data_IF_471271731796
#
_entry.id   IF_471271731796
#
_cell.length_a   1.000
_cell.length_b   1.000
_cell.length_c   1.000
_cell.angle_alpha   90.00
_cell.angle_beta   90.00
_cell.angle_gamma   90.00
#
_symmetry.space_group_name_H-M   'P 1'
#
loop_
_entity.id
_entity.type
_entity.pdbx_description
1 polymer ?
#
# COMPACT_ATOMS: atom_id res chain seq x y z
N UNK A 1 8.44 -8.60 -20.05
CA UNK A 1 7.23 -7.44 -19.42
C UNK A 1 6.84 -7.57 -18.16
N UNK A 2 5.68 -8.87 -18.34
CA UNK A 2 5.03 -9.76 -17.51
C UNK A 2 5.94 -9.49 -16.17
N UNK A 3 7.01 -10.33 -16.14
CA UNK A 3 8.06 -10.51 -14.57
C UNK A 3 8.00 -9.27 -14.30
N UNK A 4 8.57 -8.42 -14.92
CA UNK A 4 8.89 -7.31 -13.95
C UNK A 4 7.59 -6.20 -13.61
N UNK A 5 6.24 -6.39 -14.06
CA UNK A 5 5.09 -5.97 -13.19
C UNK A 5 4.73 -6.40 -11.75
N UNK A 6 5.35 -8.09 -12.31
CA UNK A 6 5.10 -9.03 -10.75
C UNK A 6 5.98 -8.48 -9.75
N UNK A 7 7.10 -8.54 -10.26
CA UNK A 7 8.87 -7.91 -8.99
C UNK A 7 7.89 -6.93 -8.37
N UNK A 8 7.14 -5.91 -9.52
CA UNK A 8 7.18 -4.35 -8.84
C UNK A 8 5.96 -4.60 -7.57
N UNK A 9 4.68 -5.32 -8.04
CA UNK A 9 3.81 -5.64 -7.48
C UNK A 9 4.27 -6.38 -5.89
N UNK A 10 4.97 -7.30 -5.82
CA UNK A 10 5.20 -7.94 -4.29
C UNK A 10 5.48 -6.86 -3.64
N UNK A 11 6.71 -6.06 -4.50
CA UNK A 11 7.96 -4.78 -3.28
C UNK A 11 6.85 -4.28 -3.11
N UNK A 12 5.49 -3.69 -3.38
CA UNK A 12 4.65 -2.73 -2.99
C UNK A 12 3.68 -3.17 -1.65
N UNK A 13 3.03 -4.35 -1.79
CA UNK A 13 2.56 -5.11 -0.96
C UNK A 13 3.40 -5.15 0.68
N UNK A 14 4.66 -5.65 0.52
CA UNK A 14 5.44 -6.23 0.79
C UNK A 14 6.29 -4.91 2.08
N UNK A 15 6.36 -3.87 1.25
CA UNK A 15 6.21 -2.03 1.84
C UNK A 15 5.81 -1.98 2.97
N UNK A 16 4.25 -2.19 2.56
CA UNK A 16 2.95 -1.54 3.78
C UNK A 16 2.95 -2.61 4.70
N UNK A 17 2.95 -4.29 4.27
CA UNK A 17 2.71 -5.27 5.35
C UNK A 17 4.25 -5.40 6.20
N UNK A 18 5.30 -4.81 5.73
CA UNK A 18 6.21 -4.78 6.81
C UNK A 18 6.39 -3.46 7.73
N UNK A 19 5.62 -2.70 6.99
CA UNK A 19 5.77 -1.66 8.21
C UNK A 19 5.03 -1.89 9.54
N UNK A 20 3.86 -2.83 9.70
CA UNK A 20 3.43 -3.40 10.88
C UNK A 20 4.44 -4.05 11.95
N UNK A 21 5.68 -4.24 11.41
CA UNK A 21 6.96 -5.00 12.14
C UNK A 21 7.73 -3.96 12.71
N UNK A 22 7.42 -2.37 12.83
CA UNK A 22 7.94 -1.53 12.76
C UNK A 22 7.29 -0.82 14.59
N UNK A 23 8.21 -1.01 15.82
CA UNK A 23 7.46 -1.11 16.76
C UNK A 23 7.11 0.55 17.75
N UNK A 24 5.85 0.86 17.97
CA UNK A 24 6.24 1.92 18.43
C UNK A 24 6.96 2.99 19.13
N UNK A 25 8.00 1.58 19.94
CA UNK A 25 9.44 2.25 21.17
C UNK A 25 10.36 2.66 19.60
N UNK A 26 10.53 2.30 18.36
CA UNK A 26 11.84 2.50 17.15
C UNK A 26 10.90 3.79 16.69
N UNK A 27 10.02 4.48 17.03
CA UNK A 27 9.44 5.32 16.28
C UNK A 27 10.00 7.17 17.50
N UNK A 28 11.04 7.54 16.95
CA UNK A 28 11.56 8.68 17.53
C UNK A 28 10.14 9.69 17.69
N UNK A 29 10.50 10.70 19.14
CA UNK A 29 9.39 11.72 18.96
C UNK A 29 9.55 12.74 18.10
N UNK A 30 8.24 13.43 17.64
CA UNK A 30 8.06 14.32 16.44
C UNK A 30 8.02 14.09 15.11
N UNK A 31 7.63 12.56 14.99
CA UNK A 31 7.70 12.35 13.62
C UNK A 31 6.23 11.75 13.51
N UNK A 32 5.07 12.13 12.23
CA UNK A 32 3.62 11.67 12.19
C UNK A 32 4.13 10.07 11.16
N UNK A 33 3.44 9.30 11.79
CA UNK A 33 3.36 8.15 11.52
C UNK A 33 1.93 7.66 11.59
N UNK A 34 1.24 6.82 10.65
CA UNK A 34 -0.39 6.05 10.64
C UNK A 34 -0.55 5.40 12.47
N UNK A 35 -1.27 5.36 12.61
CA UNK A 35 -1.55 4.93 14.15
C UNK A 35 -1.63 3.66 13.73
N UNK A 36 -1.06 2.57 14.97
CA UNK A 36 -0.59 1.57 14.98
C UNK A 36 -1.68 0.47 14.41
N UNK A 37 -2.87 0.51 14.90
CA UNK A 37 -4.28 -0.23 14.43
C UNK A 37 -4.30 0.40 12.79
N UNK A 38 -4.38 1.36 12.78
CA UNK A 38 -3.99 1.27 10.86
C UNK A 38 -3.42 0.72 9.75
N UNK A 39 -1.85 0.65 10.53
CA UNK A 39 -0.92 -0.39 9.78
C UNK A 39 -1.57 -1.55 10.02
N UNK A 40 -1.69 -2.15 11.05
CA UNK A 40 -1.77 -3.53 11.35
C UNK A 40 -3.15 -3.49 10.21
N UNK A 41 -4.05 -2.93 10.02
CA UNK A 41 -5.74 -3.18 9.38
C UNK A 41 -5.17 -2.96 7.86
N UNK A 42 -4.66 -1.86 7.23
CA UNK A 42 -3.87 -2.08 5.73
C UNK A 42 -2.78 -3.16 5.48
N UNK A 43 -2.08 -3.84 6.64
CA UNK A 43 -1.34 -5.16 6.71
C UNK A 43 -2.31 -6.11 6.05
N UNK A 44 -3.30 -6.20 6.93
CA UNK A 44 -4.29 -7.13 6.47
C UNK A 44 -4.64 -7.41 5.07
N UNK A 45 -5.40 -6.38 4.94
CA UNK A 45 -6.17 -5.54 3.96
C UNK A 45 -5.34 -6.36 3.11
N UNK A 46 -4.12 -6.02 2.82
CA UNK A 46 -2.93 -6.29 1.62
C UNK A 46 -2.15 -7.40 1.87
N UNK A 47 -2.68 -8.16 2.70
CA UNK A 47 -2.71 -9.60 2.56
C UNK A 47 -3.08 -10.06 1.86
N UNK A 48 -5.10 -9.98 2.23
CA UNK A 48 -5.97 -10.20 1.80
C UNK A 48 -5.73 -10.27 0.23
N UNK A 49 -5.31 -8.80 -0.37
CA UNK A 49 -5.51 -8.49 -1.69
C UNK A 49 -4.69 -9.85 -2.34
N UNK A 50 -3.13 -9.81 -1.89
CA UNK A 50 -2.39 -11.19 -1.96
C UNK A 50 -2.71 -12.59 -2.03
N UNK A 51 -3.74 -12.84 -1.04
CA UNK A 51 -4.22 -14.00 -1.11
C UNK A 51 -5.44 -14.14 -2.16
N UNK A 52 -6.31 -12.77 -2.88
CA UNK A 52 -7.04 -12.72 -3.91
C UNK A 52 -6.43 -13.49 -5.16
N UNK A 53 -5.35 -12.52 -5.25
CA UNK A 53 -4.13 -13.14 -6.65
C UNK A 53 -4.08 -13.82 -6.32
N UNK A 54 -3.02 -14.69 -5.10
CA UNK A 54 -3.18 -15.90 -5.56
C UNK A 54 -4.25 -17.01 -5.63
N UNK A 55 -5.33 -17.34 -5.30
CA UNK A 55 -6.52 -17.86 -5.93
C UNK A 55 -6.96 -17.39 -7.57
N UNK A 56 -6.14 -16.73 -8.44
CA UNK A 56 -6.41 -16.21 -9.58
C UNK A 56 -7.19 -15.45 -10.17
N UNK A 57 -7.64 -15.08 -8.99
CA UNK A 57 -8.68 -13.56 -8.97
C UNK A 57 -8.14 -12.53 -9.07
N UNK A 58 -7.56 -12.33 -10.56
CA UNK A 58 -6.97 -11.06 -10.74
C UNK A 58 -7.99 -9.54 -11.21
N UNK A 59 -9.05 -9.57 -11.28
CA UNK A 59 -10.32 -8.59 -10.83
C UNK A 59 -10.66 -8.27 -9.88
N UNK A 60 -10.91 -9.27 -9.20
CA UNK A 60 -11.37 -8.78 -7.67
C UNK A 60 -10.08 -8.32 -6.79
N UNK A 61 -9.06 -8.96 -7.20
CA UNK A 61 -7.39 -8.27 -6.65
C UNK A 61 -7.13 -7.12 -6.64
N UNK A 62 -7.03 -6.63 -8.13
CA UNK A 62 -6.87 -5.37 -9.03
C UNK A 62 -7.94 -4.00 -8.36
N UNK A 63 -9.00 -4.57 -8.37
CA UNK A 63 -10.32 -3.42 -7.56
C UNK A 63 -10.25 -3.34 -5.91
N UNK A 64 -10.15 -4.36 -5.36
CA UNK A 64 -9.52 -4.32 -3.93
C UNK A 64 -8.02 -3.86 -3.44
N UNK A 65 -7.23 -4.20 -4.68
CA UNK A 65 -5.75 -3.17 -4.24
C UNK A 65 -5.58 -1.79 -4.52
N UNK A 66 -7.12 -1.13 -5.42
CA UNK A 66 -6.70 0.36 -5.94
C UNK A 66 -7.67 0.40 -4.90
N UNK A 67 -8.78 0.63 -4.38
CA UNK A 67 -9.21 1.06 -3.53
C UNK A 67 -8.86 1.52 -2.31
N UNK A 68 -8.15 0.58 -1.57
CA UNK A 68 -7.83 0.68 -0.46
C UNK A 68 -6.06 1.33 -0.32
N UNK A 69 -5.71 0.87 -1.61
CA UNK A 69 -4.41 2.30 -2.17
C UNK A 69 -4.49 3.60 -1.63
N UNK A 70 -6.28 3.90 -2.97
CA UNK A 70 -6.40 5.53 -3.17
C UNK A 70 -6.99 5.94 -1.45
N UNK A 71 -7.70 4.66 -0.94
CA UNK A 71 -7.86 4.94 1.04
C UNK A 71 -6.74 5.78 2.08
N UNK A 72 -5.82 4.46 1.28
CA UNK A 72 -4.64 4.92 2.30
C UNK A 72 -4.01 6.15 2.01
N UNK A 73 -4.12 6.61 0.44
CA UNK A 73 -3.48 8.24 0.40
C UNK A 73 -4.57 8.69 0.75
N UNK A 74 -5.74 8.75 0.60
CA UNK A 74 -6.64 9.87 0.95
C UNK A 74 -6.37 10.27 2.54
N UNK A 75 -6.71 9.26 3.17
CA UNK A 75 -5.94 9.54 5.04
C UNK A 75 -5.02 10.00 5.45
N UNK A 76 -3.50 9.42 4.58
CA UNK A 76 -2.37 9.91 5.12
C UNK A 76 -1.34 10.32 4.21
N UNK A 77 -1.69 11.03 2.73
CA UNK A 77 -0.63 11.44 2.32
C UNK A 77 -0.45 12.69 2.29
N UNK A 78 -1.18 13.70 2.63
CA UNK A 78 -1.61 15.26 3.15
C UNK A 78 -0.15 15.18 4.38
N UNK A 79 -0.65 14.12 5.36
CA UNK A 79 0.22 14.36 6.67
C UNK A 79 1.77 13.91 6.39
N UNK A 80 1.70 12.89 5.87
CA UNK A 80 3.40 11.97 5.05
C UNK A 80 3.86 13.23 4.11
N UNK A 81 3.20 14.01 3.77
CA UNK A 81 3.95 15.25 3.01
C UNK A 81 4.50 16.55 3.98
N UNK A 82 4.05 16.81 5.32
CA UNK A 82 3.70 17.95 5.86
C UNK A 82 5.14 17.28 6.95
N UNK A 83 6.27 18.70 6.99
CA UNK A 83 7.42 18.39 7.49
C UNK A 83 7.38 18.90 9.13
N UNK A 84 7.66 17.68 10.00
CA UNK A 84 9.09 17.09 10.36
C UNK A 84 8.47 15.27 8.68
N UNK A 85 9.32 15.16 8.00
CA UNK A 85 8.71 14.04 6.98
C UNK A 85 9.42 12.69 7.43
N UNK A 86 8.48 11.80 7.60
CA UNK A 86 9.45 10.20 8.14
C UNK A 86 9.88 9.44 6.59
N UNK A 87 10.90 8.83 6.38
CA UNK A 87 11.40 8.03 5.16
C UNK A 87 9.77 6.98 4.93
N UNK A 88 9.61 6.09 5.85
CA UNK A 88 8.58 5.29 5.94
C UNK A 88 7.70 5.71 6.10
N UNK A 89 6.57 6.87 6.06
CA UNK A 89 5.67 7.25 5.38
C UNK A 89 5.24 7.95 4.22
N UNK A 90 6.85 8.03 3.42
CA UNK A 90 7.07 8.29 1.90
C UNK A 90 6.86 7.36 1.37
N UNK A 91 7.40 6.07 1.97
CA UNK A 91 7.65 4.77 1.35
C UNK A 91 6.28 4.23 1.29
N UNK A 92 5.84 4.12 2.35
CA UNK A 92 4.29 3.82 2.59
C UNK A 92 3.15 4.63 1.19
N UNK A 93 3.34 5.72 1.69
CA UNK A 93 2.23 6.71 0.69
C UNK A 93 2.70 6.26 -1.48
N UNK A 94 3.74 6.08 -1.16
CA UNK A 94 4.40 6.03 -2.68
C UNK A 94 4.13 4.46 -3.20
N UNK A 95 4.11 3.40 -2.07
CA UNK A 95 4.02 1.76 -2.48
C UNK A 95 2.32 2.35 -2.89
N UNK A 96 1.68 3.09 -2.12
CA UNK A 96 0.06 2.96 -2.19
C UNK A 96 -0.49 3.73 -3.38
N UNK A 97 0.78 4.72 -4.10
CA UNK A 97 0.47 5.67 -4.88
C UNK A 97 0.59 4.49 -6.29
N UNK A 98 1.66 3.84 -6.20
CA UNK A 98 2.54 2.55 -6.81
C UNK A 98 1.17 1.54 -7.37
N UNK A 99 0.76 1.15 -6.25
CA UNK A 99 -0.55 0.14 -6.31
C UNK A 99 -1.77 0.59 -6.96
N UNK A 100 -2.00 1.95 -6.60
CA UNK A 100 -3.22 2.65 -7.53
C UNK A 100 -2.96 2.90 -8.86
N UNK A 101 -1.92 3.14 -9.07
CA UNK A 101 -1.88 3.49 -10.67
C UNK A 101 -1.64 1.82 -11.43
N UNK A 102 -0.76 0.94 -10.83
CA UNK A 102 -0.87 -0.28 -11.53
C UNK A 102 -1.89 -0.78 -11.32
N UNK A 103 -2.35 -0.66 -10.46
CA UNK A 103 -3.65 -1.79 -10.69
C UNK A 103 -5.26 -0.98 -11.15
N UNK A 104 -4.78 0.20 -10.65
CA UNK A 104 -6.08 0.72 -11.30
C UNK A 104 -6.05 1.19 -13.09
N UNK A 105 -4.98 0.95 -13.07
CA UNK A 105 -4.91 0.77 -15.16
C UNK A 105 -5.08 -0.14 -15.47
N UNK A 106 -4.98 -1.07 -14.60
CA UNK A 106 -5.56 -2.82 -15.06
C UNK A 106 -7.08 -2.74 -14.94
N UNK A 107 -7.30 -2.16 -13.53
CA UNK A 107 -8.86 -2.12 -13.77
C UNK A 107 -9.66 -1.77 -14.59
N UNK A 108 -9.04 -0.29 -15.46
CA UNK A 108 -10.21 0.61 -15.61
C UNK A 108 -10.08 0.77 -16.87
N UNK A 109 -8.21 0.52 -17.55
CA UNK A 109 -7.73 0.87 -18.84
C UNK A 109 -8.46 -0.67 -19.81
N UNK A 110 -7.54 -1.60 -19.32
CA UNK A 110 -7.79 -2.70 -19.81
C UNK A 110 -8.90 -3.81 -19.98
N UNK A 111 -10.00 -3.24 -18.83
CA UNK A 111 -10.86 -4.41 -19.06
C UNK A 111 -12.55 -3.43 -19.51
N UNK A 112 -12.18 -2.30 -20.53
CA UNK A 112 -12.92 -2.37 -21.72
C UNK A 112 -13.23 -3.23 -23.00
#
# INVERSE_FOLDING_TARGET
>A
MKESLDSSRTRYFVTVAASALVPPAALGQNVYLPPYLHRVGFSFIFGGVAYVFSTGDHRNGSGIATAWSLTYLFLHLRKSLRTPRHPLTLAMAGGAAGCAALYGTEYFVYED
#
